data_IF_912373408687
#
_entry.id   IF_912373408687
#
_cell.length_a   1.000
_cell.length_b   1.000
_cell.length_c   1.000
_cell.angle_alpha   90.00
_cell.angle_beta   90.00
_cell.angle_gamma   90.00
#
_symmetry.space_group_name_H-M   'P 1'
#
loop_
_entity.id
_entity.type
_entity.pdbx_description
1 polymer ?
#
# COMPACT_ATOMS: atom_id res chain seq x y z
N UNK A 1 27.31 10.76 4.39
CA UNK A 1 26.65 12.00 4.01
C UNK A 1 27.67 12.70 2.69
N UNK A 2 27.22 13.49 2.00
CA UNK A 2 26.43 14.44 1.72
C UNK A 2 24.93 14.34 1.11
N UNK A 3 24.14 15.14 1.71
CA UNK A 3 22.26 14.33 1.58
C UNK A 3 21.72 14.11 0.20
N UNK A 4 20.70 13.61 0.74
CA UNK A 4 19.76 13.38 -0.40
C UNK A 4 18.31 13.78 -0.76
N UNK A 5 19.06 15.02 -1.02
CA UNK A 5 18.21 16.22 -1.73
C UNK A 5 17.64 15.80 -2.49
N UNK A 6 17.10 14.69 -3.21
CA UNK A 6 16.33 14.45 -4.54
C UNK A 6 14.85 15.38 -3.90
N UNK A 7 14.63 16.28 -5.57
CA UNK A 7 13.21 17.26 -5.16
C UNK A 7 12.02 15.87 -4.90
N UNK A 8 11.19 16.07 -4.70
CA UNK A 8 9.67 15.46 -4.19
C UNK A 8 9.82 14.37 -4.95
N UNK A 9 9.59 14.90 -6.48
CA UNK A 9 9.72 14.79 -7.94
C UNK A 9 10.33 13.88 -8.74
N UNK A 10 11.60 13.76 -8.23
CA UNK A 10 12.88 12.95 -8.47
C UNK A 10 13.14 12.01 -8.03
N UNK A 11 12.29 11.47 -6.48
CA UNK A 11 12.55 10.00 -5.71
C UNK A 11 12.41 8.97 -7.12
N UNK A 12 13.58 8.30 -7.77
CA UNK A 12 13.20 7.33 -8.50
C UNK A 12 12.97 5.41 -7.52
N UNK A 13 13.03 5.85 -6.04
CA UNK A 13 12.76 5.10 -5.63
C UNK A 13 11.43 4.25 -5.70
N UNK A 14 11.66 2.93 -4.89
CA UNK A 14 10.49 1.88 -4.98
C UNK A 14 9.19 2.46 -4.25
N UNK A 15 8.99 3.65 -3.72
CA UNK A 15 7.95 4.48 -2.52
C UNK A 15 7.85 5.82 -3.41
N UNK A 16 7.93 5.61 -5.00
CA UNK A 16 7.65 7.08 -5.68
C UNK A 16 6.01 7.67 -5.40
N UNK A 17 5.50 8.35 -5.59
CA UNK A 17 3.66 8.71 -5.56
C UNK A 17 4.26 9.02 -6.87
N UNK A 18 4.89 9.53 -8.07
CA UNK A 18 4.74 10.27 -9.44
C UNK A 18 4.40 8.75 -9.70
N UNK A 19 5.64 7.88 -9.42
CA UNK A 19 5.34 6.27 -10.45
C UNK A 19 3.95 5.59 -9.67
N UNK A 20 3.74 5.57 -8.80
CA UNK A 20 2.06 4.76 -8.71
C UNK A 20 1.41 4.82 -8.57
N UNK A 21 0.93 6.39 -7.98
CA UNK A 21 0.13 7.10 -8.26
C UNK A 21 -0.25 8.11 -9.52
N UNK A 22 0.71 9.08 -9.60
CA UNK A 22 0.34 9.30 -11.08
C UNK A 22 0.33 8.71 -12.62
N UNK A 23 1.45 7.90 -12.46
CA UNK A 23 1.62 7.48 -13.78
C UNK A 23 1.02 6.36 -13.70
N UNK A 24 1.06 5.12 -13.04
CA UNK A 24 0.69 3.97 -13.18
C UNK A 24 -1.21 4.03 -12.61
N UNK A 25 -1.67 4.50 -11.61
CA UNK A 25 -3.21 4.68 -11.41
C UNK A 25 -3.75 5.88 -12.19
N UNK A 26 -3.53 7.15 -12.79
CA UNK A 26 -4.27 8.36 -13.08
C UNK A 26 -3.91 7.89 -14.54
N UNK A 27 -2.44 7.96 -15.01
CA UNK A 27 -2.19 7.70 -16.45
C UNK A 27 -3.16 6.61 -17.29
N UNK A 28 -2.19 5.19 -16.33
CA UNK A 28 -2.50 4.19 -16.94
C UNK A 28 -3.97 3.60 -16.55
N UNK A 29 -4.44 3.77 -15.74
CA UNK A 29 -5.71 3.23 -15.36
C UNK A 29 -5.68 2.12 -14.54
N UNK A 30 -4.57 1.73 -13.88
CA UNK A 30 -4.31 0.20 -12.82
C UNK A 30 -5.17 0.36 -11.22
N UNK A 31 -5.71 -0.33 -11.50
CA UNK A 31 -7.43 -0.58 -10.88
C UNK A 31 -6.78 -1.76 -10.09
N UNK A 32 -5.50 -2.74 -9.88
CA UNK A 32 -5.50 -3.34 -9.04
C UNK A 32 -4.97 -3.17 -7.41
N UNK A 33 -3.89 -4.05 -7.05
CA UNK A 33 -3.59 -4.09 -5.75
C UNK A 33 -2.36 -3.76 -6.13
N UNK A 34 -1.41 -2.77 -5.31
CA UNK A 34 0.10 -2.55 -5.79
C UNK A 34 0.66 -2.98 -3.71
N UNK A 35 1.80 -3.98 -3.81
CA UNK A 35 2.37 -4.20 -2.96
C UNK A 35 3.94 -3.80 -2.73
N UNK A 36 4.59 -3.91 -1.61
CA UNK A 36 6.08 -3.72 -1.39
C UNK A 36 6.81 -5.20 -1.80
N UNK A 37 7.63 -5.27 -2.00
CA UNK A 37 8.56 -6.78 -1.76
C UNK A 37 8.76 -6.88 -0.57
N UNK A 38 9.13 -8.33 -0.75
CA UNK A 38 9.43 -8.46 1.01
C UNK A 38 10.77 -7.88 1.77
N UNK A 39 10.62 -7.10 2.52
CA UNK A 39 11.63 -6.35 3.63
C UNK A 39 12.06 -5.29 2.27
N UNK A 40 11.39 -4.84 1.52
CA UNK A 40 11.74 -3.54 0.46
C UNK A 40 11.52 -2.06 1.93
N UNK A 41 10.48 -2.03 2.45
CA UNK A 41 10.72 -0.91 3.30
C UNK A 41 10.72 -1.69 4.99
N UNK A 42 11.64 -0.97 5.90
CA UNK A 42 11.99 -0.92 6.56
C UNK A 42 13.86 -1.12 6.74
N UNK A 43 14.13 -0.98 8.14
CA UNK A 43 15.74 -1.29 8.44
C UNK A 43 16.71 -0.27 7.54
N UNK A 44 16.06 0.78 7.66
CA UNK A 44 17.32 2.10 6.44
C UNK A 44 16.96 2.05 5.45
N UNK A 45 15.76 1.00 4.41
CA UNK A 45 15.76 0.43 2.88
C UNK A 45 14.54 1.85 2.48
N UNK A 46 13.78 2.29 3.82
CA UNK A 46 12.75 3.12 3.71
C UNK A 46 11.25 2.66 4.21
N UNK A 47 10.73 4.28 4.44
CA UNK A 47 9.81 4.45 5.40
C UNK A 47 8.71 3.39 5.22
N UNK A 48 7.34 2.67 5.66
CA UNK A 48 6.41 2.35 5.68
C UNK A 48 5.71 3.09 5.68
N UNK A 49 5.75 4.79 6.28
CA UNK A 49 4.97 5.89 6.48
C UNK A 49 4.94 5.84 4.92
N UNK A 50 5.94 6.37 4.13
CA UNK A 50 5.60 6.93 2.67
C UNK A 50 5.45 5.73 1.64
N UNK A 51 5.73 4.83 2.17
CA UNK A 51 5.17 3.33 1.07
C UNK A 51 3.68 3.92 1.21
N UNK A 52 2.63 3.62 2.10
CA UNK A 52 1.64 4.26 2.15
C UNK A 52 1.04 5.14 1.44
N UNK A 53 2.03 6.67 1.77
CA UNK A 53 1.27 7.81 1.13
C UNK A 53 1.55 7.90 -0.44
N UNK A 54 2.66 7.05 -0.90
CA UNK A 54 3.27 6.66 -2.42
C UNK A 54 2.39 6.19 -3.06
N UNK A 55 1.39 5.21 -2.58
CA UNK A 55 0.47 4.88 -3.60
C UNK A 55 0.13 2.74 -2.85
N UNK A 56 1.10 2.18 -2.03
CA UNK A 56 0.95 0.90 -1.97
C UNK A 56 0.13 0.63 -1.38
N UNK A 57 -0.61 -0.59 -1.07
CA UNK A 57 -2.00 -0.97 -0.76
C UNK A 57 -1.27 -2.38 0.35
N UNK A 58 -0.40 -3.00 0.13
CA UNK A 58 0.06 -3.93 1.21
C UNK A 58 1.49 -3.72 1.47
N UNK A 59 1.88 -3.72 2.57
CA UNK A 59 3.69 -3.81 2.97
C UNK A 59 4.01 -5.51 3.49
N UNK A 60 4.84 -5.56 2.40
CA UNK A 60 4.96 -7.11 2.88
C UNK A 60 6.48 -7.17 3.72
N UNK A 61 6.85 -7.78 4.88
CA UNK A 61 5.76 -8.04 5.42
C UNK A 61 5.08 -7.42 6.50
N UNK A 62 3.68 -8.05 6.37
CA UNK A 62 2.59 -7.01 7.64
C UNK A 62 3.47 -7.63 9.04
N UNK A 63 4.18 -7.02 9.63
CA UNK A 63 4.42 -7.43 11.08
C UNK A 63 4.01 -6.65 12.03
N UNK A 64 3.45 -7.09 13.33
CA UNK A 64 2.81 -6.29 14.38
C UNK A 64 3.61 -5.20 14.58
N UNK A 65 5.16 -4.96 14.68
CA UNK A 65 5.72 -3.73 14.96
C UNK A 65 5.19 -2.49 13.40
N UNK A 66 5.34 -2.88 12.15
CA UNK A 66 5.11 -2.16 11.12
C UNK A 66 3.19 -1.99 11.53
N UNK A 67 2.43 -2.62 11.88
CA UNK A 67 0.95 -2.23 12.49
C UNK A 67 1.36 -0.91 13.74
N UNK A 68 2.16 -1.14 14.49
CA UNK A 68 2.48 0.16 15.69
C UNK A 68 3.03 1.46 15.18
N UNK A 69 3.88 0.89 13.43
CA UNK A 69 4.30 2.13 13.56
C UNK A 69 3.09 3.29 12.74
N UNK A 70 2.24 2.56 11.79
CA UNK A 70 1.30 3.15 11.29
C UNK A 70 0.41 3.54 12.21
N UNK A 71 0.11 3.41 13.20
CA UNK A 71 -0.81 3.40 14.01
C UNK A 71 -0.49 4.48 14.15
N UNK A 72 0.99 4.78 15.07
CA UNK A 72 2.00 6.17 15.15
C UNK A 72 1.49 7.17 14.60
N UNK A 73 2.19 6.86 13.10
CA UNK A 73 1.94 7.95 12.27
C UNK A 73 0.39 8.40 11.86
N UNK A 74 -0.81 7.96 12.47
CA UNK A 74 -2.16 8.20 11.95
C UNK A 74 -2.25 8.84 12.87
N UNK A 75 -1.62 8.75 14.51
CA UNK A 75 -1.86 9.58 15.28
C UNK A 75 -1.49 10.74 15.10
N UNK A 76 -0.59 10.88 14.95
CA UNK A 76 0.58 11.71 14.70
C UNK A 76 0.38 12.96 13.64
N UNK A 77 -0.68 12.47 12.67
CA UNK A 77 -1.17 13.04 11.41
C UNK A 77 -0.52 13.50 10.38
N UNK A 78 0.64 11.84 10.61
CA UNK A 78 1.79 12.05 8.99
C UNK A 78 1.16 11.21 7.89
N UNK A 79 0.05 9.93 8.38
CA UNK A 79 -0.94 9.15 7.65
C UNK A 79 -1.93 9.72 7.88
N UNK A 80 -3.11 10.16 6.18
CA UNK A 80 -4.67 10.13 6.75
C UNK A 80 -5.11 9.11 6.43
N UNK A 81 -6.74 9.37 7.01
CA UNK A 81 -7.69 8.06 6.56
C UNK A 81 -7.67 7.87 5.49
N UNK A 82 -7.88 8.75 4.70
CA UNK A 82 -7.98 8.59 3.46
C UNK A 82 -6.73 7.76 2.80
N UNK A 83 -5.88 8.04 2.58
CA UNK A 83 -4.69 7.08 2.68
C UNK A 83 -4.61 5.78 2.77
N UNK A 84 -5.16 5.06 4.07
CA UNK A 84 -5.61 4.07 4.68
C UNK A 84 -6.69 3.53 3.70
N UNK A 85 -7.78 4.01 3.72
CA UNK A 85 -8.99 3.73 3.19
C UNK A 85 -8.60 3.64 2.06
N UNK A 86 -8.33 4.23 0.42
CA UNK A 86 -7.81 3.89 -0.06
C UNK A 86 -7.15 2.59 -0.12
N UNK A 87 -5.96 2.01 0.47
CA UNK A 87 -5.30 1.37 0.43
C UNK A 87 -6.24 -0.01 0.74
N UNK A 88 -6.86 0.03 2.01
CA UNK A 88 -7.94 -1.20 1.73
C UNK A 88 -8.88 -1.37 1.73
N UNK A 89 -9.64 -0.50 0.57
CA UNK A 89 -10.55 -0.62 -0.38
C UNK A 89 -9.78 -1.57 -1.95
N UNK A 90 -8.42 -1.22 -2.29
CA UNK A 90 -7.98 -1.97 -3.27
C UNK A 90 -7.75 -3.16 -3.20
N UNK A 91 -7.25 -3.45 -1.43
CA UNK A 91 -7.08 -4.78 -0.58
C UNK A 91 -8.28 -5.49 -0.79
N UNK A 92 -9.27 -5.10 -0.35
CA UNK A 92 -10.79 -5.62 -0.26
C UNK A 92 -11.81 -5.86 -1.78
N UNK A 93 -11.26 -4.86 -2.76
CA UNK A 93 -11.26 -5.11 -4.14
C UNK A 93 -11.21 -6.24 -4.70
N UNK A 94 -9.81 -6.33 -4.21
CA UNK A 94 -8.93 -7.38 -4.81
C UNK A 94 -9.31 -9.14 -4.22
N UNK A 95 -9.31 -8.94 -2.96
CA UNK A 95 -10.17 -10.15 -2.17
C UNK A 95 -11.79 -10.19 -2.86
N UNK A 96 -12.41 -9.79 -3.32
CA UNK A 96 -14.07 -10.18 -3.66
C UNK A 96 -13.83 -10.65 -5.15
N UNK A 97 -13.19 -10.14 -6.21
CA UNK A 97 -12.76 -10.18 -7.00
C UNK A 97 -12.25 -11.46 -7.41
N UNK A 98 -11.68 -12.09 -6.22
CA UNK A 98 -10.80 -13.27 -5.98
C UNK A 98 -11.71 -14.64 -6.65
N UNK A 99 -10.91 -15.17 -7.66
CA UNK A 99 -11.57 -16.76 -7.51
C UNK A 99 -11.56 -17.36 -6.11
N UNK A 100 -11.30 -17.37 -5.84
CA UNK A 100 -11.35 -17.51 -3.76
C UNK A 100 -12.66 -17.48 -3.11
N UNK A 101 -12.63 -15.82 -3.60
CA UNK A 101 -14.11 -15.31 -2.29
C UNK A 101 -15.09 -15.91 -3.41
N UNK A 102 -15.03 -15.95 -4.59
CA UNK A 102 -16.70 -16.64 -5.40
C UNK A 102 -16.42 -18.05 -5.26
N UNK A 103 -15.18 -19.34 -4.84
CA UNK A 103 -15.54 -20.40 -4.71
C UNK A 103 -16.19 -20.14 -3.01
N UNK A 104 -15.88 -19.40 -2.16
CA UNK A 104 -16.56 -19.48 -0.38
C UNK A 104 -18.06 -19.37 -0.71
N UNK A 105 -18.51 -18.08 -1.58
CA UNK A 105 -19.42 -17.90 -2.02
C UNK A 105 -20.33 -19.27 -2.32
N UNK A 106 -20.34 -19.36 -3.28
CA UNK A 106 -21.23 -20.80 -3.70
C UNK A 106 -21.03 -22.30 -3.17
N UNK A 107 -20.14 -22.28 -2.32
CA UNK A 107 -19.78 -23.34 -1.19
C UNK A 107 -20.86 -22.65 -0.24
N UNK A 108 -20.72 -21.11 0.57
CA UNK A 108 -21.59 -21.18 1.28
C UNK A 108 -23.26 -21.27 1.19
N UNK A 109 -23.45 -20.93 0.05
CA UNK A 109 -25.10 -21.28 -0.37
C UNK A 109 -25.54 -22.40 -0.68
N UNK A 110 -24.48 -23.17 -0.95
CA UNK A 110 -24.91 -24.72 -0.91
C UNK A 110 -25.25 -25.40 0.93
N UNK A 111 -24.77 -25.04 1.15
CA UNK A 111 -24.98 -25.09 2.95
C UNK A 111 -26.25 -24.76 3.35
N UNK A 112 -27.12 -23.84 2.54
CA UNK A 112 -28.63 -23.54 3.25
C UNK A 112 -29.64 -24.44 2.31
#
# INVERSE_FOLDING_TARGET
>A
MPGQNCPFWCRCGYNSYELLTNILRKQWGFDGVIMTDWFATGKGLGSHVEAVKAGHDMLMPGTSAVKKELIKAYKNGDITQTELRRASANVLKAIFSSRIYQGYLKEAGRRK
#
